data_IF_588260993724
#
_entry.id   IF_588260993724
#
_cell.length_a   1.000
_cell.length_b   1.000
_cell.length_c   1.000
_cell.angle_alpha   90.00
_cell.angle_beta   90.00
_cell.angle_gamma   90.00
#
_symmetry.space_group_name_H-M   'P 1'
#
loop_
_entity.id
_entity.type
_entity.pdbx_description
1 polymer ?
#
# COMPACT_ATOMS: atom_id res chain seq x y z
N UNK A 1 28.46 12.15 -6.54
CA UNK A 1 28.77 12.05 -5.52
C UNK A 1 27.81 11.31 -4.20
N UNK A 2 27.85 11.08 -3.35
CA UNK A 2 27.41 10.24 -2.34
C UNK A 2 26.55 10.87 -1.11
N UNK A 3 25.29 11.92 -1.41
CA UNK A 3 24.94 11.99 -0.87
C UNK A 3 23.34 11.13 0.17
N UNK A 4 23.43 9.89 -0.48
CA UNK A 4 22.15 9.55 0.07
C UNK A 4 22.50 8.46 1.05
N UNK A 5 23.82 8.25 1.18
CA UNK A 5 24.47 7.44 2.19
C UNK A 5 24.11 7.42 3.61
N UNK A 6 23.96 8.96 4.17
CA UNK A 6 24.18 8.98 5.44
C UNK A 6 23.16 9.57 5.95
N UNK A 7 21.29 9.51 5.13
CA UNK A 7 20.63 9.54 5.55
C UNK A 7 19.82 8.32 5.84
N UNK A 8 19.62 7.48 5.26
CA UNK A 8 19.66 5.56 5.38
C UNK A 8 20.90 5.18 6.62
N UNK A 9 21.64 5.98 6.54
CA UNK A 9 22.27 5.59 7.80
C UNK A 9 22.13 5.58 9.07
N UNK A 10 21.29 7.35 8.94
CA UNK A 10 20.70 7.76 9.89
C UNK A 10 19.79 6.64 10.57
N UNK A 11 18.53 7.05 9.31
CA UNK A 11 17.38 6.37 9.55
C UNK A 11 17.55 4.85 10.29
N UNK A 12 18.50 3.97 9.80
CA UNK A 12 18.56 2.82 9.87
C UNK A 12 19.17 2.71 11.62
N UNK A 13 19.89 3.66 11.87
CA UNK A 13 20.26 3.90 13.25
C UNK A 13 19.16 4.21 14.52
N UNK A 14 18.62 5.04 13.63
CA UNK A 14 16.72 5.47 14.81
C UNK A 14 15.78 4.53 14.77
N UNK A 15 15.63 3.62 14.00
CA UNK A 15 15.37 2.79 13.88
C UNK A 15 15.64 0.71 14.22
N UNK A 16 17.39 0.86 14.74
CA UNK A 16 17.78 -0.15 15.29
C UNK A 16 17.77 -1.35 14.44
N UNK A 17 18.08 -0.83 13.03
CA UNK A 17 18.34 -2.20 12.06
C UNK A 17 19.99 -1.86 11.90
N UNK A 18 20.49 -0.86 12.09
CA UNK A 18 22.21 -1.59 12.25
C UNK A 18 22.88 -2.47 12.81
N UNK A 19 23.96 -2.90 12.45
CA UNK A 19 24.76 -4.26 13.06
C UNK A 19 24.82 -3.67 14.47
N UNK A 20 25.32 -4.05 15.78
CA UNK A 20 26.09 -3.81 16.17
C UNK A 20 27.59 -2.42 16.42
N UNK A 21 28.28 -3.70 15.31
CA UNK A 21 29.66 -2.85 15.17
C UNK A 21 29.80 -1.73 13.92
N UNK A 22 28.63 -1.87 13.37
CA UNK A 22 28.30 -0.80 12.38
C UNK A 22 27.91 0.29 13.31
N UNK A 23 26.85 0.33 14.20
CA UNK A 23 26.24 1.46 15.30
C UNK A 23 27.69 1.53 16.05
N UNK A 24 27.78 0.61 16.78
CA UNK A 24 29.58 1.54 17.33
C UNK A 24 30.02 2.88 16.76
N UNK A 25 30.58 2.43 15.35
CA UNK A 25 30.95 2.99 14.36
C UNK A 25 30.23 4.33 14.45
N UNK A 26 28.85 4.02 13.99
CA UNK A 26 28.63 5.32 13.55
C UNK A 26 28.15 6.26 15.06
N UNK A 27 28.51 5.68 16.23
CA UNK A 27 28.10 6.37 17.12
C UNK A 27 29.30 7.66 17.92
N UNK A 28 30.70 6.82 16.72
CA UNK A 28 31.36 7.54 17.21
C UNK A 28 31.16 8.68 15.92
N UNK A 29 30.98 8.48 15.07
CA UNK A 29 30.88 9.32 13.76
C UNK A 29 30.20 10.69 14.21
N UNK A 30 29.47 10.46 15.03
CA UNK A 30 27.68 11.18 15.52
C UNK A 30 28.47 11.88 16.50
N UNK A 31 29.47 11.51 17.49
CA UNK A 31 30.06 12.18 18.28
C UNK A 31 31.58 13.27 17.88
N UNK A 32 32.26 12.88 16.66
CA UNK A 32 33.13 13.47 16.31
C UNK A 32 32.17 14.64 14.93
N UNK A 33 31.35 14.33 14.47
CA UNK A 33 30.87 15.47 13.65
C UNK A 33 29.69 16.09 14.30
N UNK A 34 29.53 17.40 14.80
CA UNK A 34 28.59 18.30 15.84
C UNK A 34 27.32 18.24 14.63
N UNK A 35 27.23 18.62 13.09
CA UNK A 35 26.48 18.73 11.99
C UNK A 35 25.39 17.24 11.74
N UNK A 36 26.17 16.25 11.96
CA UNK A 36 25.73 14.83 11.91
C UNK A 36 24.79 15.07 13.23
N UNK A 37 25.04 15.43 14.50
CA UNK A 37 24.43 15.09 15.54
C UNK A 37 22.94 15.75 15.26
N UNK A 38 23.26 17.22 14.89
CA UNK A 38 22.26 17.87 14.70
C UNK A 38 21.22 17.24 13.82
N UNK A 39 21.42 16.55 12.60
CA UNK A 39 20.50 15.84 11.50
C UNK A 39 20.42 14.92 12.48
N UNK A 40 20.61 13.86 13.38
CA UNK A 40 20.21 12.50 13.62
C UNK A 40 18.64 13.05 14.86
N UNK A 41 19.18 14.24 15.68
CA UNK A 41 18.21 15.13 16.22
C UNK A 41 17.01 15.44 16.01
N UNK A 42 16.81 15.69 14.92
CA UNK A 42 16.08 16.74 14.17
C UNK A 42 15.02 15.41 13.39
N UNK A 43 15.38 14.10 12.92
CA UNK A 43 15.15 13.06 12.37
C UNK A 43 14.69 12.29 13.72
N UNK A 44 15.29 12.26 14.73
CA UNK A 44 14.63 11.70 15.40
C UNK A 44 13.30 11.98 16.38
N UNK A 45 13.52 13.78 16.78
CA UNK A 45 12.14 14.42 16.97
C UNK A 45 10.95 14.25 16.04
N UNK A 46 11.24 14.18 14.81
CA UNK A 46 10.17 13.98 13.59
C UNK A 46 9.37 13.08 13.63
N UNK A 47 10.54 11.57 13.79
CA UNK A 47 9.73 10.45 14.12
C UNK A 47 9.13 10.50 15.70
N UNK A 48 9.73 11.05 16.78
CA UNK A 48 8.99 11.39 18.02
C UNK A 48 7.53 12.04 17.82
N UNK A 49 7.80 12.88 16.85
CA UNK A 49 6.74 13.65 17.58
C UNK A 49 5.10 13.03 15.92
N UNK A 50 5.71 12.44 15.41
CA UNK A 50 4.63 11.63 14.40
C UNK A 50 4.56 10.19 15.17
N UNK A 51 5.22 9.32 16.15
CA UNK A 51 4.70 8.64 16.79
C UNK A 51 4.57 8.80 18.19
N UNK A 52 4.34 9.62 18.83
CA UNK A 52 4.10 10.07 19.89
C UNK A 52 2.42 10.20 20.08
N UNK A 53 1.52 10.67 18.91
CA UNK A 53 0.47 10.31 18.82
C UNK A 53 -0.19 8.96 18.79
N UNK A 54 0.44 8.42 17.99
CA UNK A 54 -0.09 6.84 17.82
C UNK A 54 0.36 5.95 18.77
N UNK A 55 1.30 6.72 19.28
CA UNK A 55 1.78 5.79 20.53
C UNK A 55 0.67 6.10 22.27
N UNK A 56 0.44 7.67 22.00
CA UNK A 56 -0.37 8.18 23.58
C UNK A 56 -1.82 7.62 22.69
N UNK A 57 -2.17 7.36 21.16
CA UNK A 57 -3.59 6.59 21.11
C UNK A 57 -3.42 4.77 21.47
N UNK A 58 -2.26 4.34 21.32
CA UNK A 58 -2.32 3.00 21.52
C UNK A 58 -2.14 2.58 22.95
N UNK A 59 -1.40 3.84 23.72
CA UNK A 59 -1.44 3.56 25.28
C UNK A 59 -2.75 3.49 25.75
N UNK A 60 -3.35 4.64 25.78
CA UNK A 60 -4.86 5.05 25.76
C UNK A 60 -5.76 3.68 25.65
N UNK A 61 -5.57 3.40 24.15
CA UNK A 61 -5.97 1.89 24.06
C UNK A 61 -5.92 0.54 25.10
N UNK A 62 -4.80 0.70 25.68
CA UNK A 62 -3.93 -0.22 26.18
C UNK A 62 -4.24 -0.35 27.58
N UNK A 63 -4.64 0.97 28.25
CA UNK A 63 -4.71 1.69 29.56
C UNK A 63 -5.81 1.41 29.47
N UNK A 64 -6.90 1.77 28.53
CA UNK A 64 -8.69 1.05 28.54
C UNK A 64 -8.94 -0.50 28.67
N UNK A 65 -7.62 -0.97 28.02
CA UNK A 65 -8.19 -2.84 27.57
C UNK A 65 -7.42 -3.12 29.48
N UNK A 66 -6.57 -2.36 29.73
CA UNK A 66 -6.31 -3.11 31.18
C UNK A 66 -6.94 -2.71 32.36
N UNK A 67 -7.54 -1.42 32.26
CA UNK A 67 -8.79 -1.22 33.06
C UNK A 67 -10.15 -1.91 33.02
N UNK A 68 -9.94 -2.51 32.30
CA UNK A 68 -11.60 -3.41 32.24
C UNK A 68 -11.38 -4.47 32.31
N UNK A 69 -9.75 -4.72 32.67
CA UNK A 69 -9.64 -6.68 33.46
C UNK A 69 -9.60 -6.63 34.65
N UNK A 70 -10.10 -5.96 35.63
CA UNK A 70 -10.16 -5.96 37.35
C UNK A 70 -11.25 -6.64 37.55
N UNK A 71 -10.66 -8.23 37.12
CA UNK A 71 -11.87 -8.95 38.21
C UNK A 71 -12.73 -10.13 37.27
N UNK A 72 -11.40 -11.25 36.76
CA UNK A 72 -11.98 -12.56 37.04
C UNK A 72 -11.05 -13.19 38.04
N UNK A 73 -11.19 -13.70 38.68
CA UNK A 73 -10.42 -14.82 39.69
C UNK A 73 -11.52 -16.00 39.40
N UNK A 74 -10.17 -16.89 38.71
CA UNK A 74 -10.89 -18.45 38.13
C UNK A 74 -10.68 -18.61 37.04
N UNK A 75 -9.90 -19.33 35.87
CA UNK A 75 -9.95 -20.24 35.60
C UNK A 75 -8.59 -21.19 34.90
N UNK A 76 -8.06 -21.90 35.60
CA UNK A 76 -6.71 -22.51 35.69
C UNK A 76 -7.25 -23.56 34.20
N UNK A 77 -8.12 -23.69 33.28
CA UNK A 77 -8.11 -24.38 32.54
C UNK A 77 -8.19 -24.14 31.11
N UNK A 78 -7.72 -22.59 31.01
CA UNK A 78 -7.26 -21.95 29.55
C UNK A 78 -5.95 -22.37 29.06
N UNK A 79 -5.32 -22.38 29.87
CA UNK A 79 -3.64 -22.08 29.60
C UNK A 79 -3.36 -23.65 28.70
N UNK A 80 -3.58 -24.90 28.78
CA UNK A 80 -3.61 -25.86 27.78
C UNK A 80 -4.01 -25.90 26.44
N UNK A 81 -4.25 -24.92 26.03
CA UNK A 81 -5.42 -24.81 24.72
C UNK A 81 -4.31 -24.17 23.80
N UNK A 82 -3.76 -23.13 24.66
CA UNK A 82 -2.77 -22.63 23.53
C UNK A 82 -0.78 -23.05 23.92
N UNK A 83 -0.54 -24.27 24.65
CA UNK A 83 0.12 -24.86 24.57
C UNK A 83 0.75 -25.94 23.36
N UNK A 84 -0.46 -26.31 22.63
CA UNK A 84 -1.06 -27.30 21.89
C UNK A 84 -0.88 -25.83 20.52
N UNK A 85 -0.99 -25.01 20.17
CA UNK A 85 -1.13 -24.51 19.30
C UNK A 85 0.63 -23.56 19.09
N UNK A 86 1.38 -23.52 19.81
CA UNK A 86 2.36 -23.03 20.19
C UNK A 86 3.52 -24.35 19.49
N UNK A 87 2.79 -25.31 19.61
CA UNK A 87 3.59 -26.47 19.22
C UNK A 87 3.64 -27.24 17.84
N UNK A 88 2.82 -26.82 16.91
CA UNK A 88 2.15 -26.88 16.04
C UNK A 88 3.06 -25.98 14.93
N UNK A 89 3.61 -24.45 15.50
CA UNK A 89 4.08 -23.94 14.59
C UNK A 89 5.70 -24.42 14.99
N UNK A 90 6.91 -24.52 15.47
CA UNK A 90 7.50 -25.10 16.15
C UNK A 90 7.58 -26.65 15.09
N UNK A 91 6.85 -27.45 14.60
CA UNK A 91 6.62 -28.44 14.28
C UNK A 91 6.63 -28.17 11.97
N UNK A 92 5.96 -27.40 12.02
CA UNK A 92 5.79 -26.54 10.72
C UNK A 92 7.13 -26.00 10.85
N UNK A 93 7.92 -24.81 11.20
CA UNK A 93 8.93 -24.50 11.24
C UNK A 93 10.45 -25.50 10.88
N UNK A 94 10.31 -26.60 11.83
CA UNK A 94 11.03 -27.63 11.44
C UNK A 94 11.13 -28.05 9.76
N UNK A 95 9.94 -28.66 9.53
CA UNK A 95 9.58 -29.14 8.55
C UNK A 95 9.64 -28.30 7.15
N UNK A 96 9.41 -27.34 7.28
CA UNK A 96 10.36 -25.82 6.11
C UNK A 96 11.70 -26.24 6.07
N UNK A 97 12.35 -26.16 7.31
CA UNK A 97 13.58 -26.49 7.20
C UNK A 97 13.98 -27.00 6.93
N UNK A 98 13.87 -28.52 6.96
CA UNK A 98 14.09 -29.50 6.64
C UNK A 98 14.27 -29.80 4.90
N UNK A 99 12.83 -29.08 4.49
CA UNK A 99 12.78 -29.20 3.21
C UNK A 99 13.72 -28.15 2.38
N UNK A 100 13.69 -27.04 2.80
CA UNK A 100 14.86 -26.32 2.20
C UNK A 100 16.38 -26.79 2.08
N UNK A 101 16.56 -27.77 2.69
CA UNK A 101 18.17 -28.48 2.75
C UNK A 101 17.95 -29.44 1.69
N UNK A 102 17.11 -29.79 0.99
CA UNK A 102 17.33 -31.12 0.00
C UNK A 102 17.56 -30.27 -1.44
N UNK A 103 17.00 -28.78 -1.80
CA UNK A 103 17.10 -28.33 -3.05
C UNK A 103 18.51 -27.22 -3.25
N UNK A 104 19.38 -27.49 -2.91
CA UNK A 104 20.67 -27.20 -3.30
C UNK A 104 21.68 -28.09 -4.21
N UNK A 105 20.64 -28.50 -5.28
CA UNK A 105 21.81 -29.19 -6.44
C UNK A 105 22.57 -28.22 -7.41
N UNK A 106 23.57 -28.85 -7.87
CA UNK A 106 24.58 -28.03 -8.38
C UNK A 106 23.69 -27.26 -9.66
N UNK A 107 23.85 -26.23 -10.52
CA UNK A 107 23.48 -26.01 -11.58
C UNK A 107 23.53 -26.47 -13.01
N UNK A 108 22.73 -26.69 -13.69
CA UNK A 108 23.15 -27.22 -15.03
C UNK A 108 23.71 -25.77 -16.11
N UNK A 109 24.69 -26.78 -16.30
CA UNK A 109 25.25 -26.32 -17.62
C UNK A 109 25.08 -25.97 -19.10
N UNK A 110 24.52 -24.94 -19.60
CA UNK A 110 24.18 -24.76 -20.52
C UNK A 110 25.57 -25.03 -21.96
N UNK A 111 25.24 -26.19 -23.11
CA UNK A 111 25.84 -26.11 -24.01
C UNK A 111 26.28 -24.76 -24.67
N UNK A 112 27.41 -24.95 -25.01
CA UNK A 112 27.92 -23.79 -25.84
C UNK A 112 27.13 -24.60 -27.71
N UNK A 113 26.61 -23.70 -27.75
CA UNK A 113 26.20 -23.74 -29.23
C UNK A 113 27.41 -23.34 -30.52
N UNK A 114 27.79 -24.53 -31.22
CA UNK A 114 28.71 -24.13 -32.41
C UNK A 114 28.35 -23.48 -33.58
N UNK A 115 29.44 -22.37 -34.03
CA UNK A 115 29.38 -21.71 -35.35
C UNK A 115 29.12 -23.29 -36.12
N UNK A 116 28.05 -22.53 -37.38
CA UNK A 116 28.09 -23.49 -38.88
C UNK A 116 28.26 -22.00 -39.55
N UNK A 117 28.99 -21.82 -40.62
CA UNK A 117 29.17 -21.55 -41.82
C UNK A 117 27.94 -21.03 -42.86
N UNK A 118 27.26 -20.63 -43.19
CA UNK A 118 26.45 -20.47 -44.58
C UNK A 118 27.06 -19.89 -46.07
N UNK A 119 26.77 -21.07 -46.59
CA UNK A 119 27.19 -20.79 -48.27
C UNK A 119 26.43 -19.58 -49.18
N UNK A 120 27.34 -18.93 -49.99
CA UNK A 120 26.89 -17.77 -50.78
C UNK A 120 25.76 -18.10 -51.75
N UNK A 121 25.15 -17.15 -52.12
CA UNK A 121 24.70 -16.84 -54.04
C UNK A 121 23.45 -17.63 -54.82
N UNK A 122 22.79 -16.87 -54.97
CA UNK A 122 21.99 -15.98 -56.34
C UNK A 122 20.47 -15.25 -56.06
N UNK A 123 20.95 -14.67 -57.24
CA UNK A 123 19.47 -12.77 -57.50
C UNK A 123 18.66 -13.72 -58.17
N UNK A 124 17.49 -13.27 -57.73
CA UNK A 124 16.35 -12.83 -58.57
C UNK A 124 15.58 -11.92 -58.85
N UNK A 125 15.88 -11.10 -60.19
CA UNK A 125 15.27 -10.26 -60.86
C UNK A 125 13.95 -9.08 -60.23
N UNK A 126 13.92 -7.97 -61.17
CA UNK A 126 13.34 -6.47 -60.74
C UNK A 126 11.60 -6.80 -60.09
N UNK A 127 11.47 -6.52 -59.16
CA UNK A 127 10.22 -5.80 -58.70
C UNK A 127 9.51 -4.83 -59.29
N UNK A 128 8.36 -4.57 -59.83
CA UNK A 128 7.69 -3.21 -59.92
C UNK A 128 7.93 -2.35 -59.04
N UNK A 129 7.52 -0.87 -59.26
CA UNK A 129 7.55 0.14 -58.05
C UNK A 129 6.13 -0.56 -57.20
N UNK A 130 5.84 -0.14 -55.63
CA UNK A 130 5.27 -0.28 -55.32
C UNK A 130 4.66 1.01 -54.97
N UNK A 131 3.05 1.08 -55.65
CA UNK A 131 2.24 1.77 -55.19
C UNK A 131 1.87 2.34 -53.90
N UNK A 132 2.61 3.51 -53.59
CA UNK A 132 2.28 4.24 -52.33
C UNK A 132 0.84 4.58 -52.18
N UNK A 133 0.52 3.04 -51.23
CA UNK A 133 -0.65 3.46 -50.65
C UNK A 133 -0.70 4.63 -49.72
N UNK A 134 -1.74 5.75 -49.48
CA UNK A 134 -2.07 6.80 -48.45
C UNK A 134 -1.76 6.22 -46.99
N UNK A 135 -1.26 6.78 -46.61
CA UNK A 135 -1.28 6.15 -45.06
C UNK A 135 -2.23 5.87 -44.19
N UNK A 136 -2.76 4.42 -43.81
CA UNK A 136 -3.96 4.33 -43.34
C UNK A 136 -4.13 5.34 -41.79
N UNK A 137 -5.55 5.93 -42.35
CA UNK A 137 -6.08 6.93 -41.42
C UNK A 137 -5.98 6.40 -39.90
N UNK A 138 -5.49 6.75 -39.50
CA UNK A 138 -5.48 7.12 -37.65
C UNK A 138 -6.41 6.92 -37.44
N UNK A 139 -6.76 5.84 -37.04
CA UNK A 139 -8.36 5.42 -36.51
C UNK A 139 -8.30 6.26 -35.46
N UNK A 140 -9.76 7.15 -35.17
CA UNK A 140 -10.31 7.97 -34.30
C UNK A 140 -10.15 7.41 -32.96
N UNK A 141 -10.14 8.39 -32.27
CA UNK A 141 -9.28 7.45 -30.97
C UNK A 141 -10.51 6.75 -30.13
N UNK A 142 -10.64 5.24 -30.27
CA UNK A 142 -11.21 4.48 -29.91
C UNK A 142 -12.26 4.98 -28.66
N UNK A 143 -13.76 5.44 -28.68
CA UNK A 143 -13.92 5.72 -27.00
C UNK A 143 -13.97 5.17 -25.63
N UNK A 144 -12.41 4.93 -25.36
CA UNK A 144 -12.34 5.07 -24.08
C UNK A 144 -13.15 5.01 -23.27
N UNK A 145 -14.33 3.92 -22.55
CA UNK A 145 -15.34 4.30 -21.83
C UNK A 145 -14.60 4.65 -20.14
N UNK A 146 -13.44 5.57 -20.09
CA UNK A 146 -12.91 5.32 -19.03
C UNK A 146 -13.79 5.26 -17.58
N UNK A 147 -14.55 5.57 -17.64
CA UNK A 147 -15.52 4.46 -16.28
C UNK A 147 -15.36 3.12 -16.08
N UNK A 148 -15.33 2.36 -17.32
CA UNK A 148 -14.98 1.14 -17.19
C UNK A 148 -13.65 0.71 -17.07
N UNK A 149 -12.23 1.35 -17.38
CA UNK A 149 -11.16 1.28 -16.91
C UNK A 149 -10.49 1.90 -16.00
N UNK A 150 -12.00 2.72 -15.15
CA UNK A 150 -11.35 2.97 -13.73
C UNK A 150 -12.10 1.93 -12.82
N UNK A 151 -12.85 1.06 -13.50
CA UNK A 151 -13.56 -0.12 -12.75
C UNK A 151 -12.90 -1.17 -12.55
N UNK A 152 -11.97 -1.25 -14.03
CA UNK A 152 -11.04 -2.79 -14.12
C UNK A 152 -9.62 -2.73 -13.36
N UNK A 153 -9.48 -1.37 -12.68
CA UNK A 153 -8.31 -0.83 -12.06
C UNK A 153 -8.46 -0.67 -10.70
N UNK A 154 -9.71 -0.76 -10.53
CA UNK A 154 -10.13 -0.66 -8.85
C UNK A 154 -10.07 -1.88 -8.14
N UNK A 155 -9.61 -1.70 -6.92
CA UNK A 155 -9.29 -3.06 -5.95
C UNK A 155 -9.95 -2.45 -5.01
N UNK A 156 -11.22 -3.37 -4.59
CA UNK A 156 -12.08 -3.05 -3.78
C UNK A 156 -11.44 -3.36 -2.37
N UNK A 157 -11.43 -2.30 -1.14
CA UNK A 157 -11.01 -2.14 0.03
C UNK A 157 -11.68 -3.63 0.97
N UNK A 158 -10.68 -3.86 1.63
CA UNK A 158 -10.68 -5.12 2.40
C UNK A 158 -10.76 -4.84 3.63
N UNK A 159 -12.48 -4.66 4.46
CA UNK A 159 -12.87 -4.55 5.61
C UNK A 159 -12.99 -5.69 6.89
N UNK A 160 -12.21 -6.48 6.59
CA UNK A 160 -12.08 -7.95 7.38
C UNK A 160 -11.58 -7.41 8.36
N UNK A 161 -10.72 -6.90 8.21
CA UNK A 161 -9.23 -6.18 9.05
C UNK A 161 -9.76 -5.72 10.42
N UNK A 162 -10.61 -4.86 9.62
CA UNK A 162 -11.28 -3.65 10.45
C UNK A 162 -12.21 -4.39 11.41
N UNK A 163 -11.51 -5.12 13.20
CA UNK A 163 -12.24 -5.60 14.17
C UNK A 163 -13.52 -5.06 14.73
N UNK A 164 -14.72 -5.44 13.97
CA UNK A 164 -15.79 -4.74 15.03
C UNK A 164 -15.25 -5.54 16.51
N UNK A 165 -16.08 -4.58 17.89
CA UNK A 165 -15.37 -5.03 19.16
C UNK A 165 -16.45 -6.41 19.40
N UNK A 166 -15.89 -7.18 19.90
CA UNK A 166 -16.92 -8.26 20.49
C UNK A 166 -17.69 -7.76 21.35
N UNK A 167 -18.91 -8.48 20.58
CA UNK A 167 -20.47 -7.69 21.04
C UNK A 167 -20.73 -7.92 22.89
N UNK A 168 -20.10 -6.77 23.71
CA UNK A 168 -20.59 -7.18 24.91
C UNK A 168 -22.29 -6.60 25.23
N UNK A 169 -22.44 -7.77 25.69
CA UNK A 169 -24.34 -7.93 25.76
C UNK A 169 -25.09 -7.64 26.19
N UNK A 170 -24.78 -6.27 26.35
CA UNK A 170 -25.24 -4.65 26.43
C UNK A 170 -25.36 -3.68 25.76
N UNK A 171 -24.26 -3.46 24.89
CA UNK A 171 -23.37 -2.30 24.02
C UNK A 171 -24.37 -2.65 22.32
N UNK A 172 -25.24 -0.97 22.53
CA UNK A 172 -25.65 -0.63 20.83
C UNK A 172 -23.92 -1.13 20.00
N UNK A 173 -24.28 -1.24 19.15
CA UNK A 173 -23.22 -0.96 18.15
C UNK A 173 -22.92 0.58 17.75
N UNK A 174 -21.55 0.68 17.47
CA UNK A 174 -21.04 2.04 17.17
C UNK A 174 -21.79 2.22 15.59
N UNK A 175 -21.83 3.71 14.89
CA UNK A 175 -22.10 3.85 13.81
C UNK A 175 -21.04 3.19 13.16
N UNK A 176 -20.04 3.03 13.20
CA UNK A 176 -18.93 2.86 12.87
C UNK A 176 -19.03 1.17 12.60
N UNK A 177 -18.96 0.75 13.59
CA UNK A 177 -19.00 -0.77 13.74
C UNK A 177 -20.54 -1.33 12.46
N UNK A 178 -21.34 -0.75 12.52
CA UNK A 178 -22.30 -0.76 11.83
C UNK A 178 -22.14 -0.44 10.54
N UNK A 179 -21.43 0.37 9.88
CA UNK A 179 -20.82 0.78 8.71
C UNK A 179 -20.06 0.22 8.01
N UNK A 180 -18.76 -0.81 8.83
CA UNK A 180 -18.28 -1.77 8.73
C UNK A 180 -19.26 -3.01 9.07
N UNK A 181 -20.05 -3.80 8.77
CA UNK A 181 -20.89 -4.83 8.54
C UNK A 181 -21.83 -4.50 7.08
N UNK A 182 -22.29 -3.41 7.41
CA UNK A 182 -23.01 -2.80 6.15
C UNK A 182 -22.29 -3.03 4.62
N UNK A 183 -20.83 -2.14 4.90
CA UNK A 183 -19.53 -2.64 3.79
C UNK A 183 -19.66 -3.83 3.63
N UNK A 184 -18.98 -4.85 4.68
CA UNK A 184 -19.47 -6.20 4.37
C UNK A 184 -20.37 -6.93 3.65
N UNK A 185 -21.35 -6.41 3.92
CA UNK A 185 -22.71 -6.87 3.34
C UNK A 185 -23.06 -6.01 1.99
N UNK A 186 -22.03 -5.39 1.40
CA UNK A 186 -22.34 -4.16 0.31
C UNK A 186 -23.59 -3.38 0.43
N UNK A 187 -23.96 -3.05 1.34
CA UNK A 187 -25.03 -2.14 1.53
C UNK A 187 -24.03 -0.80 1.62
N UNK A 188 -23.85 -0.15 0.41
CA UNK A 188 -23.30 1.28 0.33
C UNK A 188 -23.67 2.49 0.83
N UNK A 189 -24.85 2.66 0.31
CA UNK A 189 -26.10 3.05 0.69
C UNK A 189 -26.16 3.44 2.38
N UNK A 190 -26.32 2.21 2.81
CA UNK A 190 -25.85 2.42 4.32
C UNK A 190 -24.49 2.77 5.37
N UNK A 191 -23.34 2.45 4.45
CA UNK A 191 -22.04 3.18 4.91
C UNK A 191 -21.74 4.54 5.07
N UNK A 192 -22.74 5.01 3.61
CA UNK A 192 -22.38 6.11 3.62
C UNK A 192 -23.15 6.96 4.89
N UNK A 193 -24.55 6.46 5.02
CA UNK A 193 -25.61 7.20 5.64
C UNK A 193 -24.91 6.87 7.66
N UNK A 194 -24.28 6.41 7.78
CA UNK A 194 -23.73 5.83 8.63
C UNK A 194 -22.22 6.85 8.76
N UNK A 195 -21.91 6.89 8.52
CA UNK A 195 -20.63 7.60 8.27
C UNK A 195 -20.49 9.24 7.67
N UNK A 196 -21.73 9.49 8.11
CA UNK A 196 -22.05 10.77 7.54
C UNK A 196 -21.58 12.10 8.17
N UNK A 197 -21.26 11.86 9.99
CA UNK A 197 -20.81 12.69 10.81
C UNK A 197 -19.70 11.81 11.41
N UNK A 198 -18.99 11.17 11.20
CA UNK A 198 -17.58 10.36 11.53
C UNK A 198 -17.05 11.15 12.66
N UNK A 199 -16.79 10.24 13.80
CA UNK A 199 -15.90 10.74 15.51
C UNK A 199 -14.53 11.26 15.40
N UNK A 200 -14.16 11.96 15.85
CA UNK A 200 -12.88 12.61 15.08
C UNK A 200 -11.37 11.26 15.24
N UNK A 201 -11.84 10.58 16.43
CA UNK A 201 -11.25 9.65 16.63
C UNK A 201 -10.77 8.34 15.78
N UNK A 202 -12.14 8.48 14.94
CA UNK A 202 -12.11 7.25 13.81
C UNK A 202 -12.63 8.12 12.66
N UNK A 203 -12.11 9.76 12.22
CA UNK A 203 -12.26 10.03 11.20
C UNK A 203 -11.59 9.07 10.14
N UNK A 204 -10.55 9.02 9.34
CA UNK A 204 -9.34 8.02 8.82
C UNK A 204 -10.15 7.46 8.35
N UNK A 205 -10.22 6.41 9.16
CA UNK A 205 -11.05 4.93 8.84
C UNK A 205 -12.50 4.80 8.14
N UNK A 206 -13.38 5.95 8.95
CA UNK A 206 -14.45 6.12 8.28
C UNK A 206 -14.58 6.76 6.46
N UNK A 207 -13.65 7.68 6.66
CA UNK A 207 -13.40 8.10 5.08
C UNK A 207 -13.30 7.31 4.08
N UNK A 208 -11.87 6.34 4.52
CA UNK A 208 -11.44 5.50 3.58
C UNK A 208 -12.70 4.33 3.47
N UNK A 209 -13.72 3.88 4.19
CA UNK A 209 -14.33 3.14 4.35
C UNK A 209 -15.85 3.88 3.36
N UNK A 210 -16.09 5.15 3.84
CA UNK A 210 -17.43 6.19 3.33
C UNK A 210 -16.60 6.21 1.44
N UNK A 211 -15.35 6.86 0.73
CA UNK A 211 -14.47 6.69 0.16
C UNK A 211 -15.05 5.69 -0.71
N UNK A 212 -14.79 4.37 -0.66
CA UNK A 212 -14.71 2.70 -1.46
C UNK A 212 -16.34 2.90 -1.46
N UNK A 213 -16.94 3.09 -0.65
CA UNK A 213 -18.54 3.11 -0.77
C UNK A 213 -19.13 4.00 -1.87
N UNK A 214 -18.46 5.26 -1.73
CA UNK A 214 -19.49 6.23 -2.53
C UNK A 214 -18.76 5.70 -3.75
N UNK A 215 -17.48 5.00 -4.42
CA UNK A 215 -17.04 4.55 -5.51
C UNK A 215 -17.99 3.66 -6.46
N UNK A 216 -18.39 2.96 -5.44
CA UNK A 216 -19.46 1.38 -5.76
C UNK A 216 -20.66 2.16 -5.65
N UNK A 217 -20.92 3.50 -5.91
CA UNK A 217 -22.15 3.67 -5.78
C UNK A 217 -22.37 5.12 -7.38
N UNK A 218 -21.13 5.23 -7.71
CA UNK A 218 -20.56 5.87 -9.02
C UNK A 218 -20.71 7.07 -8.35
N UNK A 219 -21.17 7.65 -7.52
CA UNK A 219 -20.65 8.89 -6.74
C UNK A 219 -19.28 9.34 -6.69
N UNK A 220 -18.11 9.35 -7.48
CA UNK A 220 -16.49 9.70 -8.00
C UNK A 220 -16.58 11.11 -7.24
N UNK A 221 -17.34 12.41 -7.20
CA UNK A 221 -16.97 13.49 -6.88
C UNK A 221 -16.89 13.73 -4.95
N UNK A 222 -17.99 12.26 -4.77
CA UNK A 222 -17.82 12.47 -2.99
C UNK A 222 -16.49 11.43 -3.10
N UNK A 223 -16.48 10.61 -4.00
CA UNK A 223 -15.60 9.52 -3.52
C UNK A 223 -13.78 10.45 -3.44
N UNK A 224 -14.08 10.98 -4.92
CA UNK A 224 -12.41 12.27 -4.41
C UNK A 224 -12.51 13.16 -3.41
N UNK A 225 -13.82 13.49 -3.17
CA UNK A 225 -13.33 14.56 -1.71
C UNK A 225 -13.09 13.77 -0.38
N UNK A 226 -13.54 12.47 -0.28
CA UNK A 226 -12.84 11.69 0.44
C UNK A 226 -11.72 11.13 0.26
N UNK A 227 -10.90 10.37 -0.38
CA UNK A 227 -9.95 10.40 -0.79
C UNK A 227 -8.88 11.09 -0.78
N UNK A 228 -8.94 12.67 -1.26
CA UNK A 228 -8.61 13.58 -1.17
C UNK A 228 -7.78 13.64 0.12
N UNK A 229 -8.88 14.19 0.74
CA UNK A 229 -8.95 14.15 2.50
C UNK A 229 -7.88 12.97 3.54
N UNK A 230 -7.82 11.78 2.79
CA UNK A 230 -6.95 10.92 3.13
C UNK A 230 -5.48 11.14 2.81
N UNK A 231 -5.05 11.61 1.47
CA UNK A 231 -3.76 11.38 0.51
C UNK A 231 -3.26 12.93 1.19
N UNK A 232 -4.12 13.98 1.71
CA UNK A 232 -3.64 15.51 2.92
C UNK A 232 -3.60 15.24 4.52
N UNK A 233 -4.29 14.28 4.70
CA UNK A 233 -4.04 14.12 6.14
C UNK A 233 -3.42 12.77 6.40
N UNK A 234 -3.47 11.63 6.03
CA UNK A 234 -3.25 10.22 6.55
C UNK A 234 -1.81 9.77 5.29
N UNK A 235 -0.75 9.62 6.57
CA UNK A 235 0.59 9.35 6.23
C UNK A 235 0.28 7.75 5.68
N UNK A 236 -0.20 6.60 6.50
CA UNK A 236 -0.49 5.30 6.05
C UNK A 236 -1.59 5.19 5.05
N UNK A 237 -2.64 5.88 4.84
CA UNK A 237 -3.56 5.63 3.58
C UNK A 237 -3.17 6.42 2.40
N UNK A 238 -2.18 7.74 2.44
CA UNK A 238 -1.44 8.47 1.37
C UNK A 238 -1.71 8.09 -0.01
N UNK A 239 -1.09 7.14 -0.34
CA UNK A 239 -0.63 6.66 -2.02
C UNK A 239 -1.64 5.60 -2.14
N UNK A 240 -2.59 5.45 -0.66
CA UNK A 240 -3.58 4.60 -1.66
C UNK A 240 -4.82 5.44 -2.07
N UNK A 241 -5.00 6.31 -1.17
CA UNK A 241 -5.82 7.16 -1.68
C UNK A 241 -5.29 8.50 -2.86
N UNK A 242 -4.24 8.24 -2.68
CA UNK A 242 -3.84 9.21 -4.49
C UNK A 242 -4.20 8.22 -5.64
N UNK A 243 -3.90 6.98 -5.51
CA UNK A 243 -4.46 5.95 -6.55
C UNK A 243 -5.28 6.01 -6.57
N UNK A 244 -6.93 5.79 -5.51
CA UNK A 244 -7.91 5.63 -5.86
C UNK A 244 -8.39 7.44 -6.57
N UNK A 245 -8.17 8.13 -5.69
CA UNK A 245 -8.26 9.53 -6.38
C UNK A 245 -8.27 9.51 -7.61
N UNK A 246 -7.05 9.30 -8.17
CA UNK A 246 -6.96 9.05 -9.48
C UNK A 246 -8.08 8.45 -10.26
N UNK A 247 -8.53 7.36 -9.81
CA UNK A 247 -9.54 6.43 -10.38
C UNK A 247 -10.55 7.36 -10.37
N UNK A 248 -11.23 7.98 -9.28
CA UNK A 248 -12.45 8.84 -9.36
C UNK A 248 -12.09 9.96 -10.31
N UNK A 249 -11.24 10.65 -11.14
CA UNK A 249 -10.49 11.43 -12.10
C UNK A 249 -11.20 11.14 -13.22
N UNK A 250 -10.53 9.86 -13.53
CA UNK A 250 -10.63 8.98 -14.52
C UNK A 250 -11.77 9.04 -14.68
N UNK A 251 -12.72 8.27 -14.37
CA UNK A 251 -14.21 7.75 -14.26
C UNK A 251 -14.82 9.45 -14.39
N UNK A 252 -14.30 10.61 -14.62
CA UNK A 252 -15.03 12.01 -14.80
C UNK A 252 -14.51 12.51 -15.48
N UNK A 253 -13.43 11.77 -16.79
CA UNK A 253 -13.30 12.58 -17.92
C UNK A 253 -14.37 12.82 -18.39
N UNK A 254 -14.55 13.81 -19.65
CA UNK A 254 -12.90 14.98 -19.46
C UNK A 254 -13.56 15.75 -18.44
N UNK A 255 -14.75 15.84 -17.81
CA UNK A 255 -14.82 17.02 -16.67
C UNK A 255 -13.79 17.07 -15.54
N UNK A 256 -13.06 15.94 -15.33
CA UNK A 256 -11.58 16.19 -14.58
C UNK A 256 -10.45 16.29 -14.94
N UNK A 257 -10.15 16.61 -16.01
CA UNK A 257 -8.77 16.33 -16.59
C UNK A 257 -7.84 16.98 -15.87
N UNK A 258 -7.95 18.39 -16.05
CA UNK A 258 -6.81 19.12 -15.07
C UNK A 258 -6.44 18.53 -14.33
N UNK A 259 -7.48 17.79 -12.87
CA UNK A 259 -6.99 17.37 -11.66
C UNK A 259 -6.71 16.13 -11.87
N UNK A 260 -7.14 15.54 -13.24
CA UNK A 260 -6.10 13.80 -13.35
C UNK A 260 -4.93 14.17 -13.80
N UNK A 261 -4.55 14.94 -15.15
CA UNK A 261 -2.96 15.30 -15.27
C UNK A 261 -2.29 15.93 -14.05
N UNK A 262 -2.53 16.47 -13.13
CA UNK A 262 -2.15 16.75 -12.21
C UNK A 262 -1.58 16.07 -10.90
N UNK A 263 -2.42 14.88 -10.51
CA UNK A 263 -2.25 14.00 -9.70
C UNK A 263 -1.46 12.88 -10.58
N UNK A 264 -1.62 12.58 -11.62
CA UNK A 264 -1.09 11.79 -12.43
C UNK A 264 0.33 12.11 -12.78
N UNK A 265 0.77 13.25 -13.12
CA UNK A 265 2.13 14.10 -12.43
C UNK A 265 2.89 14.03 -11.74
N UNK A 266 1.89 14.07 -10.03
CA UNK A 266 2.64 14.30 -9.19
C UNK A 266 3.00 12.31 -8.66
N UNK A 267 2.64 11.67 -9.16
CA UNK A 267 2.76 10.11 -9.14
C UNK A 267 3.94 9.29 -9.76
N UNK A 268 4.09 10.51 -10.98
CA UNK A 268 5.24 10.04 -11.87
C UNK A 268 6.22 11.21 -11.43
N UNK A 269 6.47 11.89 -11.05
CA UNK A 269 7.23 12.74 -10.40
C UNK A 269 7.98 12.13 -9.02
N UNK A 270 7.38 10.98 -8.57
CA UNK A 270 7.91 10.72 -7.62
C UNK A 270 8.55 8.96 -7.78
N UNK A 271 9.13 8.48 -7.91
CA UNK A 271 9.60 6.88 -8.58
C UNK A 271 9.22 5.79 -7.71
N UNK A 272 9.23 6.56 -6.41
CA UNK A 272 8.70 5.24 -4.75
C UNK A 272 7.41 5.27 -4.44
N UNK A 273 6.83 6.03 -5.47
CA UNK A 273 5.10 6.02 -5.40
C UNK A 273 5.07 4.63 -5.46
N UNK A 274 3.96 3.63 -4.95
CA UNK A 274 3.94 2.64 -5.06
C UNK A 274 3.21 1.86 -6.48
N UNK A 275 2.29 3.38 -6.66
CA UNK A 275 1.48 3.03 -7.87
C UNK A 275 2.60 3.49 -9.05
N UNK A 276 3.27 4.13 -9.38
CA UNK A 276 4.18 4.89 -10.33
C UNK A 276 4.13 3.58 -11.46
N UNK A 277 4.19 2.43 -11.61
CA UNK A 277 4.22 1.66 -12.55
C UNK A 277 3.23 1.46 -13.17
N UNK A 278 1.96 1.04 -12.68
CA UNK A 278 0.43 1.44 -12.84
C UNK A 278 0.21 2.51 -13.46
N UNK A 279 0.86 4.02 -13.24
CA UNK A 279 0.74 5.20 -13.25
C UNK A 279 1.26 5.75 -15.32
N UNK A 280 2.32 4.84 -15.43
CA UNK A 280 3.31 4.92 -15.97
C UNK A 280 2.46 4.57 -17.70
N UNK A 281 1.84 2.66 -17.38
CA UNK A 281 1.81 2.28 -18.06
C UNK A 281 -0.18 2.39 -18.45
N UNK A 282 -0.25 2.89 -17.91
CA UNK A 282 -1.90 3.98 -17.94
C UNK A 282 -2.37 4.45 -19.43
N UNK A 283 -2.86 3.76 -20.64
CA UNK A 283 -2.97 4.52 -21.86
C UNK A 283 -4.49 4.59 -22.05
N UNK A 284 -4.20 6.27 -21.91
CA UNK A 284 -5.26 6.61 -22.34
C UNK A 284 -5.58 7.20 -23.77
#
# INVERSE_FOLDING_TARGET
MKKNTTHEKIEAYILNRLAPGERADFEKEIRADPDLSEEVNILRDAIKATGEEDIKAFRREMEAATASSGGHRGSFFLSMRWALAAAAIVVLALSVWLMTRQFSGPAPQLPIAKDQPQPPKQPTAPQKPPVISPPPAEKAPQKIEYLALAEELYVPYDASGLRSGEPEDTVTPSDFERAVEAYNNKDWKLVVRLLRSPSPDQLTESLKLRAHAYFQLDNFDKAAADFQQLAEKSLSYKYDAEWNLLLCYLARLPEKQAAFDQLRKRILDDPDHPFYQRVRELKL
#
